data_IF_172932538298
#
_entry.id   IF_172932538298
#
_cell.length_a   1.000
_cell.length_b   1.000
_cell.length_c   1.000
_cell.angle_alpha   90.00
_cell.angle_beta   90.00
_cell.angle_gamma   90.00
#
_symmetry.space_group_name_H-M   'P 1'
#
loop_
_entity.id
_entity.type
_entity.pdbx_description
1 polymer ?
#
# COMPACT_ATOMS: atom_id res chain seq x y z
N UNK A 1 -23.65 24.28 -7.80
CA UNK A 1 -23.43 23.14 -7.43
C UNK A 1 -22.25 22.38 -8.34
N UNK A 2 -21.59 21.96 -7.68
CA UNK A 2 -20.14 21.75 -7.87
C UNK A 2 -20.11 19.74 -8.53
N UNK A 3 -19.68 20.16 -9.88
CA UNK A 3 -19.85 19.12 -11.33
C UNK A 3 -18.71 18.35 -10.53
N UNK A 4 -19.10 17.05 -9.58
CA UNK A 4 -18.13 15.87 -9.50
C UNK A 4 -17.92 15.37 -10.60
N UNK A 5 -16.23 15.23 -10.99
CA UNK A 5 -16.30 14.11 -12.06
C UNK A 5 -16.26 13.00 -11.59
N UNK A 6 -16.47 12.16 -12.57
CA UNK A 6 -16.34 10.62 -12.20
C UNK A 6 -15.01 9.95 -11.41
N UNK A 7 -15.36 9.50 -10.20
CA UNK A 7 -14.88 8.95 -9.13
C UNK A 7 -13.89 7.91 -9.47
N UNK A 8 -12.15 8.29 -9.79
CA UNK A 8 -11.86 7.12 -10.41
C UNK A 8 -11.56 5.89 -9.34
N UNK A 9 -11.01 4.75 -9.86
CA UNK A 9 -11.11 3.65 -9.24
C UNK A 9 -10.12 3.74 -8.60
N UNK A 10 -9.90 3.54 -7.66
CA UNK A 10 -8.64 3.53 -6.11
C UNK A 10 -8.01 2.29 -6.70
N UNK A 11 -6.69 1.89 -6.54
CA UNK A 11 -6.12 0.50 -6.61
C UNK A 11 -6.61 -0.68 -5.52
N UNK A 12 -7.36 -1.62 -6.70
CA UNK A 12 -7.82 -2.34 -5.75
C UNK A 12 -6.86 -3.35 -6.06
N UNK A 13 -5.92 -3.86 -5.22
CA UNK A 13 -5.20 -4.85 -5.36
C UNK A 13 -6.14 -6.30 -5.38
N UNK A 14 -6.02 -6.79 -6.36
CA UNK A 14 -6.96 -8.13 -5.92
C UNK A 14 -5.88 -9.00 -5.21
N UNK A 15 -5.25 -8.88 -4.23
CA UNK A 15 -4.49 -9.91 -3.32
C UNK A 15 -5.34 -10.30 -2.83
N UNK A 16 -5.79 -11.82 -3.22
CA UNK A 16 -6.34 -12.99 -2.18
C UNK A 16 -5.48 -13.47 -1.33
N UNK A 17 -6.47 -13.06 0.16
CA UNK A 17 -6.04 -13.77 1.44
C UNK A 17 -6.48 -14.92 1.62
N UNK A 18 -5.58 -15.99 1.79
CA UNK A 18 -6.52 -17.32 1.94
C UNK A 18 -7.08 -17.39 3.57
N UNK A 19 -8.13 -18.01 3.47
CA UNK A 19 -9.01 -18.43 4.22
C UNK A 19 -7.39 -19.03 5.32
N UNK A 20 -7.59 -18.03 6.20
CA UNK A 20 -6.70 -18.91 7.73
C UNK A 20 -7.81 -19.75 8.51
N UNK A 21 -7.54 -20.97 8.60
CA UNK A 21 -7.63 -21.94 9.41
C UNK A 21 -7.61 -21.62 10.74
N UNK A 22 -8.43 -21.92 11.80
CA UNK A 22 -8.17 -21.59 13.05
C UNK A 22 -7.34 -22.54 13.47
N UNK A 23 -6.26 -22.52 15.11
CA UNK A 23 -5.30 -23.74 14.98
C UNK A 23 -5.99 -23.65 16.55
N UNK A 24 -6.47 -24.92 17.28
CA UNK A 24 -7.14 -25.43 18.70
C UNK A 24 -5.80 -25.04 19.03
N UNK A 25 -5.01 -25.82 18.69
CA UNK A 25 -3.69 -26.15 19.75
C UNK A 25 -2.94 -24.88 20.75
N UNK A 26 -3.46 -23.12 19.55
CA UNK A 26 -2.89 -22.16 20.15
C UNK A 26 -3.77 -21.24 20.41
N UNK A 27 -5.30 -21.72 20.46
CA UNK A 27 -6.35 -21.09 20.92
C UNK A 27 -6.67 -19.99 19.76
N UNK A 28 -6.26 -20.07 18.91
CA UNK A 28 -6.74 -19.34 17.74
C UNK A 28 -7.85 -19.55 17.09
N UNK A 29 -9.04 -18.81 17.09
CA UNK A 29 -9.98 -19.23 15.90
C UNK A 29 -10.04 -18.91 14.02
N UNK A 30 -10.80 -19.62 13.44
CA UNK A 30 -10.72 -19.11 12.11
C UNK A 30 -10.82 -18.08 11.72
N UNK A 31 -10.17 -17.12 10.90
CA UNK A 31 -10.35 -16.19 10.60
C UNK A 31 -11.13 -16.12 9.00
N UNK A 32 -12.11 -15.86 8.86
CA UNK A 32 -13.15 -15.83 7.75
C UNK A 32 -12.90 -14.86 6.83
N UNK A 33 -12.21 -14.52 5.45
CA UNK A 33 -12.38 -13.50 4.71
C UNK A 33 -13.97 -12.79 4.58
N UNK A 34 -13.98 -11.52 4.00
CA UNK A 34 -14.81 -10.45 3.65
C UNK A 34 -15.43 -11.01 2.39
N UNK A 35 -16.60 -11.20 2.28
CA UNK A 35 -17.57 -12.18 1.20
C UNK A 35 -16.78 -11.46 -0.53
N UNK A 36 -17.00 -10.05 0.21
CA UNK A 36 -15.94 -9.36 -1.76
C UNK A 36 -14.53 -9.36 -1.97
N UNK A 37 -13.69 -10.43 -0.98
CA UNK A 37 -11.96 -10.49 -1.28
C UNK A 37 -12.20 -11.54 -2.32
N UNK A 38 -13.13 -11.96 -3.82
CA UNK A 38 -12.95 -12.59 -4.50
C UNK A 38 -11.41 -12.17 -5.16
N UNK A 39 -10.22 -12.33 -5.32
CA UNK A 39 -9.06 -11.73 -6.21
C UNK A 39 -8.12 -12.46 -6.40
N UNK A 40 -7.27 -12.62 -7.34
CA UNK A 40 -6.44 -13.95 -7.85
C UNK A 40 -5.99 -14.62 -6.63
N UNK A 41 -5.55 -15.87 -7.15
CA UNK A 41 -4.73 -16.45 -6.13
C UNK A 41 -3.32 -15.66 -6.00
N UNK A 42 -2.55 -15.66 -4.60
CA UNK A 42 -1.30 -15.28 -4.35
C UNK A 42 -0.53 -16.93 -4.28
N UNK A 43 0.21 -16.62 -5.34
CA UNK A 43 1.36 -17.55 -5.92
C UNK A 43 2.73 -17.55 -5.37
N UNK A 44 3.21 -18.53 -4.64
CA UNK A 44 4.41 -18.06 -3.94
C UNK A 44 5.79 -18.66 -5.11
N UNK A 45 6.57 -16.82 -5.03
CA UNK A 45 7.53 -16.83 -5.89
C UNK A 45 8.58 -18.41 -6.20
N UNK A 46 8.35 -18.56 -7.32
CA UNK A 46 9.40 -18.79 -8.39
C UNK A 46 9.47 -18.44 -9.74
N UNK A 47 10.23 -17.15 -10.14
CA UNK A 47 10.26 -16.95 -11.76
C UNK A 47 11.61 -15.97 -11.59
N UNK A 48 12.45 -16.24 -12.61
CA UNK A 48 13.97 -15.49 -12.71
C UNK A 48 13.55 -14.44 -13.01
N UNK A 49 14.34 -13.44 -12.55
CA UNK A 49 14.51 -12.41 -13.18
C UNK A 49 15.96 -11.53 -14.05
N UNK A 50 15.53 -11.05 -14.65
CA UNK A 50 16.82 -10.31 -15.85
C UNK A 50 17.64 -9.37 -14.88
N UNK A 51 18.87 -9.22 -14.78
CA UNK A 51 20.35 -9.13 -14.17
C UNK A 51 20.37 -7.59 -13.72
N UNK A 52 19.74 -7.08 -14.36
CA UNK A 52 19.69 -5.41 -14.54
C UNK A 52 19.09 -4.39 -13.25
N UNK A 53 18.08 -5.24 -12.56
CA UNK A 53 16.56 -4.93 -11.86
C UNK A 53 16.53 -5.30 -10.65
N UNK A 54 17.49 -6.22 -10.27
CA UNK A 54 17.19 -7.03 -9.26
C UNK A 54 17.84 -6.06 -7.94
N UNK A 55 16.94 -6.33 -6.85
CA UNK A 55 17.57 -6.55 -5.48
C UNK A 55 19.02 -7.42 -5.27
N UNK A 56 20.04 -7.34 -4.56
CA UNK A 56 21.46 -8.05 -4.57
C UNK A 56 20.42 -9.34 -3.50
N UNK A 57 21.29 -10.46 -3.63
CA UNK A 57 21.06 -11.42 -2.65
C UNK A 57 21.48 -11.37 -1.38
N UNK A 58 22.34 -10.33 -1.28
CA UNK A 58 22.85 -9.90 0.32
C UNK A 58 22.11 -8.71 1.19
N UNK A 59 21.23 -8.31 -0.32
CA UNK A 59 20.50 -7.25 1.05
C UNK A 59 19.85 -7.52 1.58
N UNK A 60 19.59 -7.41 3.25
CA UNK A 60 18.77 -8.11 4.30
C UNK A 60 17.77 -7.80 4.34
N UNK A 61 17.03 -8.43 4.82
CA UNK A 61 15.37 -8.44 5.21
C UNK A 61 15.25 -7.26 5.78
N UNK A 62 14.27 -6.47 5.70
CA UNK A 62 14.24 -4.97 5.87
C UNK A 62 13.80 -4.78 7.38
N UNK A 63 12.92 -5.38 7.81
CA UNK A 63 12.75 -5.51 9.28
C UNK A 63 13.51 -6.16 9.90
N UNK A 64 14.27 -7.36 10.22
CA UNK A 64 14.88 -8.07 10.81
C UNK A 64 16.32 -7.35 10.83
N UNK A 65 16.53 -7.63 9.96
CA UNK A 65 18.39 -6.95 9.29
C UNK A 65 19.20 -7.79 9.64
N UNK A 66 18.46 -9.67 9.33
CA UNK A 66 19.07 -10.53 8.81
C UNK A 66 19.45 -10.15 7.53
N UNK A 67 20.47 -11.43 7.07
CA UNK A 67 20.76 -11.41 5.42
C UNK A 67 20.46 -13.44 5.48
N UNK A 68 19.75 -13.56 4.15
CA UNK A 68 19.08 -15.29 4.46
C UNK A 68 19.19 -15.17 2.96
N UNK A 69 19.13 -16.72 2.57
CA UNK A 69 19.31 -17.27 0.84
C UNK A 69 17.75 -17.54 0.92
N UNK A 70 16.73 -17.78 2.26
CA UNK A 70 15.39 -17.94 1.85
C UNK A 70 14.76 -16.54 2.22
N UNK A 71 15.01 -15.75 2.18
CA UNK A 71 14.52 -14.40 2.09
C UNK A 71 13.73 -14.49 0.69
N UNK A 72 12.64 -13.47 0.31
CA UNK A 72 11.56 -13.51 -0.46
C UNK A 72 11.57 -12.29 -0.86
N UNK A 73 11.33 -11.96 -2.07
CA UNK A 73 11.16 -10.48 -2.76
C UNK A 73 9.68 -10.18 -2.68
N UNK A 74 9.80 -9.05 -1.86
CA UNK A 74 8.13 -8.36 -1.46
C UNK A 74 8.05 -7.09 -2.58
N UNK A 75 6.67 -7.27 -3.19
CA UNK A 75 6.33 -6.35 -4.49
C UNK A 75 5.49 -5.30 -3.25
N UNK A 76 5.95 -4.23 -3.09
CA UNK A 76 5.20 -3.52 -2.29
C UNK A 76 3.77 -3.21 -2.68
N UNK A 77 3.75 -2.45 -4.01
CA UNK A 77 2.26 -2.50 -5.21
C UNK A 77 2.21 -3.78 -5.76
N UNK A 78 1.79 -4.41 -5.55
CA UNK A 78 1.74 -6.01 -6.72
C UNK A 78 0.36 -6.02 -7.41
N UNK A 79 0.70 -6.17 -8.92
CA UNK A 79 -0.31 -6.55 -9.79
C UNK A 79 -0.65 -8.00 -9.55
N UNK A 80 -1.55 -8.69 -10.85
CA UNK A 80 -1.81 -9.99 -11.11
C UNK A 80 -0.59 -9.87 -12.01
N UNK A 81 0.33 -10.34 -11.15
CA UNK A 81 2.13 -11.01 -11.94
C UNK A 81 1.61 -11.77 -13.48
N UNK A 82 0.41 -12.35 -13.44
CA UNK A 82 0.25 -12.98 -14.79
C UNK A 82 -0.55 -12.54 -15.86
N UNK A 83 -1.08 -11.17 -15.60
CA UNK A 83 -1.46 -10.28 -16.23
C UNK A 83 -1.12 -8.86 -16.81
N UNK A 84 -0.69 -8.93 -17.85
CA UNK A 84 0.58 -7.96 -18.47
C UNK A 84 -0.49 -6.70 -18.54
N UNK A 85 -1.69 -6.89 -18.84
CA UNK A 85 -2.76 -5.35 -19.03
C UNK A 85 -2.71 -5.04 -17.63
N UNK A 86 -3.24 -5.87 -16.57
CA UNK A 86 -3.38 -5.24 -15.40
C UNK A 86 -2.14 -4.54 -14.95
N UNK A 87 -0.66 -5.18 -14.92
CA UNK A 87 0.37 -4.35 -14.61
C UNK A 87 0.81 -3.08 -15.50
N UNK A 88 0.51 -2.88 -16.97
CA UNK A 88 0.50 -1.98 -17.26
C UNK A 88 -0.39 -0.91 -16.68
N UNK A 89 -1.77 -1.41 -16.60
CA UNK A 89 -2.35 -0.29 -15.92
C UNK A 89 -2.37 0.10 -14.46
N UNK A 90 -1.75 -0.51 -13.88
CA UNK A 90 -1.41 -0.24 -12.31
C UNK A 90 -0.15 0.58 -12.76
N UNK A 91 0.78 0.81 -13.78
CA UNK A 91 2.28 1.37 -13.81
C UNK A 91 1.84 2.63 -14.17
N UNK A 92 0.95 2.79 -15.46
CA UNK A 92 0.31 3.76 -15.71
C UNK A 92 -0.63 4.88 -14.72
N UNK A 93 -1.08 3.95 -13.83
CA UNK A 93 -2.06 4.56 -12.95
C UNK A 93 -0.92 5.57 -11.92
N UNK A 94 0.59 4.56 -11.40
CA UNK A 94 1.19 5.15 -10.55
C UNK A 94 1.70 6.23 -11.18
N UNK A 95 2.26 6.18 -12.06
CA UNK A 95 2.43 7.49 -13.05
C UNK A 95 2.33 8.52 -13.18
N UNK A 96 0.63 8.43 -13.21
CA UNK A 96 -0.46 9.40 -13.51
C UNK A 96 -0.72 10.46 -12.45
N UNK A 97 -0.26 9.24 -11.45
CA UNK A 97 -0.58 9.73 -9.93
C UNK A 97 0.81 11.04 -9.67
N UNK A 98 1.49 10.57 -10.38
CA UNK A 98 3.10 11.71 -10.14
C UNK A 98 3.94 11.23 -9.01
N UNK A 99 3.82 9.61 -8.53
CA UNK A 99 4.18 9.66 -7.25
C UNK A 99 5.27 8.64 -7.28
N UNK A 100 5.85 8.11 -8.50
CA UNK A 100 6.86 7.30 -9.76
C UNK A 100 7.56 8.21 -10.56
N UNK A 101 8.50 7.80 -11.00
CA UNK A 101 8.82 8.55 -11.95
C UNK A 101 8.64 8.05 -13.47
N UNK A 102 8.94 8.63 -14.15
CA UNK A 102 7.84 8.42 -15.78
C UNK A 102 8.46 7.45 -16.52
N UNK A 103 9.64 6.44 -16.18
CA UNK A 103 9.67 5.49 -16.59
C UNK A 103 10.07 3.64 -15.69
N UNK A 104 8.81 4.30 -14.38
CA UNK A 104 8.58 3.39 -13.63
C UNK A 104 7.78 2.09 -14.02
N UNK A 105 8.41 1.12 -13.72
CA UNK A 105 7.65 -0.39 -13.92
C UNK A 105 7.23 -1.42 -12.16
N UNK A 106 6.73 -2.10 -12.42
CA UNK A 106 6.35 -2.73 -11.05
C UNK A 106 7.95 -3.35 -10.34
N UNK A 107 8.41 -3.79 -11.54
CA UNK A 107 9.73 -4.46 -11.48
C UNK A 107 10.62 -3.56 -10.56
N UNK A 108 11.03 -2.35 -10.43
CA UNK A 108 11.55 -1.79 -10.12
C UNK A 108 12.00 -1.56 -9.08
N UNK A 109 13.14 -1.47 -8.53
CA UNK A 109 13.95 -1.91 -7.05
C UNK A 109 13.11 -0.98 -6.10
N UNK A 110 13.04 0.50 -6.53
CA UNK A 110 12.25 1.39 -5.88
C UNK A 110 10.72 0.44 -5.24
N UNK A 111 10.27 -0.22 -5.58
CA UNK A 111 8.59 -1.08 -5.44
C UNK A 111 9.71 -2.58 -4.88
N UNK A 112 10.28 -2.95 -5.11
CA UNK A 112 10.87 -4.15 -4.11
C UNK A 112 11.82 -4.06 -2.84
N UNK A 113 11.46 -5.25 -1.96
CA UNK A 113 12.33 -5.05 -0.68
C UNK A 113 12.56 -6.84 -0.34
N UNK A 114 13.73 -7.14 0.13
CA UNK A 114 13.69 -8.32 0.70
C UNK A 114 13.14 -8.51 2.06
N UNK A 115 12.52 -9.74 2.38
CA UNK A 115 11.36 -9.76 3.61
C UNK A 115 11.94 -11.28 4.06
N UNK A 116 11.84 -11.80 5.20
CA UNK A 116 11.63 -12.90 6.03
C UNK A 116 10.54 -13.89 5.26
N UNK A 117 10.72 -15.13 5.13
CA UNK A 117 10.25 -15.93 4.37
C UNK A 117 8.89 -15.66 5.03
N UNK A 118 8.68 -15.73 6.05
CA UNK A 118 7.57 -16.06 7.70
C UNK A 118 6.89 -14.36 7.49
N UNK A 119 7.84 -13.31 7.39
CA UNK A 119 7.02 -12.15 7.37
C UNK A 119 6.95 -11.95 6.47
N UNK A 120 7.12 -12.06 4.75
CA UNK A 120 6.54 -12.63 3.68
C UNK A 120 5.20 -12.96 3.82
N UNK A 121 4.97 -14.12 4.32
CA UNK A 121 3.60 -14.75 3.94
C UNK A 121 2.76 -13.91 5.23
N UNK A 122 3.40 -13.75 6.44
CA UNK A 122 2.42 -12.71 7.39
C UNK A 122 2.16 -11.35 6.57
N UNK A 123 2.74 -11.08 5.76
CA UNK A 123 2.57 -9.40 4.84
C UNK A 123 1.35 -9.72 4.07
N UNK A 124 1.79 -10.64 2.97
CA UNK A 124 1.10 -10.85 1.78
C UNK A 124 0.35 -11.70 1.53
N UNK A 125 0.67 -12.84 2.48
CA UNK A 125 -0.98 -13.97 2.21
C UNK A 125 -1.80 -13.68 3.52
N UNK A 126 -1.62 -13.13 4.51
CA UNK A 126 -2.43 -13.12 5.73
C UNK A 126 -2.77 -12.01 6.50
N UNK A 127 -1.77 -10.75 5.71
CA UNK A 127 -1.81 -9.79 6.28
C UNK A 127 -1.78 -9.38 8.09
N UNK A 128 -1.55 -10.30 8.62
CA UNK A 128 -1.62 -9.92 10.02
C UNK A 128 -0.53 -8.72 10.07
N UNK A 129 0.42 -8.39 9.28
CA UNK A 129 1.14 -7.61 9.25
C UNK A 129 0.78 -6.20 8.50
N UNK A 130 1.23 -5.05 8.87
CA UNK A 130 1.03 -3.83 7.67
C UNK A 130 2.43 -2.65 8.44
N UNK A 131 3.25 -2.43 7.18
CA UNK A 131 4.10 -1.41 7.40
C UNK A 131 3.96 -0.05 6.54
N UNK A 132 4.18 0.84 7.65
CA UNK A 132 3.40 2.22 7.35
C UNK A 132 4.64 2.99 7.64
N UNK A 133 4.42 4.30 7.24
CA UNK A 133 5.29 5.62 7.62
C UNK A 133 5.01 6.08 9.36
N UNK A 134 6.52 6.05 10.24
CA UNK A 134 6.06 6.66 11.35
C UNK A 134 5.06 8.04 11.45
N UNK A 135 4.70 8.30 12.27
CA UNK A 135 4.09 9.51 13.07
C UNK A 135 4.56 10.95 11.70
N UNK A 136 5.63 10.68 12.04
CA UNK A 136 6.55 12.25 11.47
C UNK A 136 6.54 12.05 10.20
N UNK A 137 6.79 11.09 9.69
CA UNK A 137 7.11 10.71 8.38
C UNK A 137 5.87 11.23 7.31
N UNK A 138 4.52 10.60 7.90
CA UNK A 138 3.89 10.87 7.42
C UNK A 138 2.81 12.05 7.23
N UNK A 139 2.88 13.30 8.77
CA UNK A 139 2.36 13.84 8.57
C UNK A 139 3.47 14.91 7.27
N UNK A 140 4.69 14.56 7.09
CA UNK A 140 5.35 15.46 6.35
C UNK A 140 5.15 15.44 5.10
N UNK A 141 4.75 13.68 4.80
CA UNK A 141 4.46 13.60 3.07
C UNK A 141 3.13 14.27 3.10
N UNK A 142 1.57 14.00 4.17
CA UNK A 142 0.83 14.46 4.22
C UNK A 142 0.52 16.42 3.49
N UNK A 143 1.90 17.04 4.34
CA UNK A 143 1.88 18.57 3.90
C UNK A 143 2.23 18.37 2.79
N UNK A 144 3.03 17.71 2.18
CA UNK A 144 3.89 17.92 0.84
C UNK A 144 2.75 18.04 -0.01
N UNK A 145 1.80 16.35 -0.26
CA UNK A 145 0.69 16.11 -1.21
C UNK A 145 -0.22 16.82 -1.09
N UNK A 146 -0.58 17.59 0.55
CA UNK A 146 -1.71 19.05 0.38
C UNK A 146 -1.33 20.46 -0.33
N UNK A 147 -0.10 20.55 -0.26
CA UNK A 147 0.85 21.87 -0.57
C UNK A 147 0.75 21.63 -2.07
N UNK A 148 1.04 20.53 -2.97
CA UNK A 148 0.92 20.24 -4.33
C UNK A 148 -0.17 20.04 -4.64
N UNK A 149 -1.17 19.48 -4.04
CA UNK A 149 -2.80 19.31 -4.49
C UNK A 149 -3.39 20.72 -4.42
N UNK A 150 -3.10 21.98 -3.27
CA UNK A 150 -3.74 23.05 -3.62
C UNK A 150 -3.06 23.50 -4.37
N UNK A 151 -1.64 23.59 -4.80
CA UNK A 151 -1.27 24.39 -6.35
C UNK A 151 -1.84 23.86 -7.28
N UNK A 152 -2.04 22.71 -7.24
CA UNK A 152 -3.05 21.63 -9.25
C UNK A 152 -3.88 22.53 -8.77
N UNK A 153 -4.89 22.39 -7.73
CA UNK A 153 -6.27 22.98 -7.86
C UNK A 153 -5.90 24.57 -8.68
N UNK A 154 -5.44 25.57 -8.01
CA UNK A 154 -4.89 26.87 -7.99
C UNK A 154 -5.11 26.46 -9.69
N UNK A 155 -4.54 26.24 -9.75
CA UNK A 155 -3.82 26.02 -11.66
C UNK A 155 -4.72 25.45 -12.13
N UNK A 156 -5.77 24.69 -11.66
CA UNK A 156 -6.71 24.05 -12.34
C UNK A 156 -7.96 25.18 -12.49
N UNK A 157 -8.21 25.86 -11.47
CA UNK A 157 -9.20 26.77 -11.44
C UNK A 157 -9.15 28.00 -12.58
N UNK A 158 -7.88 28.44 -12.70
CA UNK A 158 -7.38 29.13 -13.43
C UNK A 158 -7.59 28.87 -14.89
N UNK A 159 -6.79 27.39 -15.48
CA UNK A 159 -6.78 27.10 -16.75
C UNK A 159 -7.87 26.09 -16.95
N UNK A 160 -8.49 25.23 -16.27
CA UNK A 160 -8.91 24.05 -16.44
C UNK A 160 -8.15 23.21 -17.51
N UNK A 161 -6.82 23.43 -16.82
CA UNK A 161 -5.31 22.21 -17.10
C UNK A 161 -5.20 21.62 -15.94
N UNK A 162 -5.41 20.49 -15.79
CA UNK A 162 -4.52 19.47 -14.17
C UNK A 162 -2.90 19.86 -15.09
N UNK A 163 -1.83 19.55 -13.61
CA UNK A 163 -0.63 20.08 -14.34
C UNK A 163 0.00 18.44 -13.31
N UNK A 164 1.14 17.98 -13.58
CA UNK A 164 2.07 17.17 -13.14
C UNK A 164 2.44 17.59 -11.49
N UNK A 165 1.93 16.64 -10.75
CA UNK A 165 2.25 16.90 -9.26
C UNK A 165 4.19 17.14 -9.11
N UNK A 166 4.60 17.90 -8.33
CA UNK A 166 5.56 18.45 -7.68
C UNK A 166 6.16 17.74 -6.62
N UNK A 167 6.85 17.00 -6.37
CA UNK A 167 7.36 16.16 -4.91
C UNK A 167 8.54 16.38 -4.86
N UNK A 168 8.96 16.87 -3.54
CA UNK A 168 10.52 17.29 -3.07
C UNK A 168 10.90 15.75 -2.70
N UNK A 169 11.48 14.81 -3.39
CA UNK A 169 12.19 14.12 -3.36
C UNK A 169 13.52 13.55 -2.37
N UNK A 170 14.08 15.10 -2.22
CA UNK A 170 15.16 15.33 -1.41
C UNK A 170 14.52 15.66 -0.16
N UNK A 171 13.46 15.72 0.09
CA UNK A 171 12.66 15.76 2.11
C UNK A 171 13.46 14.86 2.60
N UNK A 172 13.46 14.94 3.88
CA UNK A 172 13.47 13.29 4.86
C UNK A 172 12.70 12.61 5.06
N UNK A 173 11.53 13.04 4.67
CA UNK A 173 10.36 11.95 4.82
C UNK A 173 10.47 11.18 3.23
N UNK A 174 11.22 11.63 2.45
CA UNK A 174 11.36 11.01 1.48
C UNK A 174 12.25 10.12 1.27
N UNK A 175 14.17 10.70 1.21
CA UNK A 175 15.05 10.76 1.26
C UNK A 175 15.56 9.42 2.13
N UNK A 176 14.85 9.70 3.57
CA UNK A 176 15.12 9.09 4.78
C UNK A 176 13.80 8.48 5.25
N UNK A 177 12.94 8.25 4.86
CA UNK A 177 11.91 7.82 5.80
C UNK A 177 12.38 6.65 7.15
N UNK A 178 11.09 6.76 8.13
CA UNK A 178 11.19 5.87 9.44
C UNK A 178 9.61 5.63 8.86
N UNK A 179 9.90 4.08 9.31
CA UNK A 179 8.88 3.53 9.17
C UNK A 179 8.50 2.60 10.45
N UNK A 180 7.03 1.72 10.73
CA UNK A 180 6.27 1.40 11.71
C UNK A 180 5.83 -0.05 11.32
N UNK A 181 6.00 -1.00 11.94
CA UNK A 181 5.32 -2.37 11.77
C UNK A 181 4.18 -2.21 12.56
N UNK A 182 2.93 -1.99 12.31
CA UNK A 182 1.70 -2.45 12.63
C UNK A 182 1.13 -4.38 12.96
N UNK A 183 1.45 -5.15 13.84
CA UNK A 183 0.90 -6.22 13.97
C UNK A 183 -0.85 -6.00 14.04
N UNK A 184 -1.33 -6.35 13.20
CA UNK A 184 -2.59 -6.16 13.19
C UNK A 184 -3.48 -7.47 14.10
N UNK A 185 -3.02 -8.79 13.81
CA UNK A 185 -3.11 -9.93 14.57
C UNK A 185 -1.92 -10.41 15.05
N UNK A 186 -1.70 -10.43 16.04
CA UNK A 186 -0.08 -9.99 16.80
C UNK A 186 0.43 -11.58 17.22
N UNK A 187 -1.16 -12.33 17.47
CA UNK A 187 -1.43 -13.81 17.79
C UNK A 187 -0.75 -15.05 16.94
N UNK A 188 -1.35 -14.35 15.52
CA UNK A 188 -1.20 -15.14 14.42
C UNK A 188 0.20 -15.02 13.98
N UNK A 189 0.81 -13.93 14.01
CA UNK A 189 1.79 -13.21 13.27
C UNK A 189 3.39 -14.50 13.86
N UNK A 190 2.41 -14.77 15.39
CA UNK A 190 4.02 -15.14 16.48
C UNK A 190 3.33 -15.68 17.03
N UNK A 191 2.87 -17.06 16.82
CA UNK A 191 1.66 -18.20 18.00
C UNK A 191 2.71 -19.02 18.59
N UNK A 192 2.28 -19.17 19.79
CA UNK A 192 2.68 -20.37 20.47
C UNK A 192 4.19 -19.87 21.11
N UNK A 193 4.33 -18.57 21.61
CA UNK A 193 5.24 -18.01 22.45
C UNK A 193 6.70 -17.86 21.20
N UNK A 194 6.21 -17.72 19.93
CA UNK A 194 7.45 -17.75 18.78
C UNK A 194 7.86 -15.66 19.54
N UNK A 195 8.93 -15.72 18.76
CA UNK A 195 9.62 -14.34 18.91
C UNK A 195 10.32 -13.72 17.44
N UNK A 196 9.92 -12.43 17.18
CA UNK A 196 10.41 -12.17 16.25
C UNK A 196 11.59 -11.41 16.52
N UNK A 197 13.03 -12.02 16.14
CA UNK A 197 14.41 -11.85 15.86
C UNK A 197 15.00 -10.67 15.21
N UNK A 198 14.98 -9.77 15.83
CA UNK A 198 15.93 -8.44 14.60
C UNK A 198 17.76 -8.27 15.38
N UNK A 199 18.32 -7.82 14.17
CA UNK A 199 19.54 -7.81 14.09
C UNK A 199 20.08 -6.72 14.16
N UNK A 200 20.80 -5.75 15.14
CA UNK A 200 21.76 -4.51 14.69
C UNK A 200 23.08 -4.97 14.03
N UNK A 201 23.42 -4.12 13.01
CA UNK A 201 24.75 -4.33 12.17
C UNK A 201 25.71 -2.69 12.45
N UNK A 202 26.58 -2.72 12.56
CA UNK A 202 27.84 -1.66 12.66
C UNK A 202 28.96 -2.33 11.82
N UNK A 203 29.43 -1.17 11.42
CA UNK A 203 30.81 -1.50 10.41
C UNK A 203 31.63 -2.52 10.81
N UNK A 204 31.39 -3.33 12.09
CA UNK A 204 32.56 -4.35 12.65
C UNK A 204 31.64 -5.67 12.31
N UNK A 205 30.46 -5.72 11.93
CA UNK A 205 29.81 -7.03 11.49
C UNK A 205 28.04 -6.74 12.78
N UNK A 206 27.89 -8.18 13.23
CA UNK A 206 26.37 -7.72 13.83
C UNK A 206 26.86 -7.61 15.72
N UNK A 207 26.22 -6.53 16.03
CA UNK A 207 26.16 -5.93 17.35
C UNK A 207 25.46 -6.26 18.02
N UNK A 208 24.00 -6.66 17.96
CA UNK A 208 23.02 -6.76 18.80
C UNK A 208 22.31 -7.42 18.31
N UNK A 209 21.10 -8.88 19.43
CA UNK A 209 20.44 -8.88 18.77
C UNK A 209 19.02 -8.87 20.01
N UNK A 210 18.14 -8.32 18.92
CA UNK A 210 16.92 -7.92 20.27
C UNK A 210 15.73 -9.21 19.76
N UNK A 211 14.86 -9.56 20.73
CA UNK A 211 13.73 -10.55 20.23
C UNK A 211 12.67 -9.84 20.94
N UNK A 212 11.11 -10.25 19.81
CA UNK A 212 10.25 -9.01 20.32
C UNK A 212 8.85 -10.02 20.32
N UNK A 213 7.95 -9.94 21.43
CA UNK A 213 6.62 -10.71 21.37
C UNK A 213 5.57 -9.93 21.13
N UNK A 214 4.25 -10.70 20.80
CA UNK A 214 3.10 -9.49 21.29
C UNK A 214 2.92 -9.82 22.21
N UNK A 215 2.67 -8.02 22.38
CA UNK A 215 1.71 -7.47 23.28
C UNK A 215 0.65 -7.26 23.21
N UNK A 216 -0.48 -7.23 24.82
CA UNK A 216 -1.65 -7.59 24.46
C UNK A 216 -2.22 -5.64 24.05
N UNK A 217 -1.57 -4.86 23.86
CA UNK A 217 -1.61 -3.62 23.30
C UNK A 217 -1.67 -3.72 21.05
N UNK A 218 -1.46 -4.77 20.71
CA UNK A 218 -1.38 -5.00 19.24
C UNK A 218 -0.29 -4.43 18.39
N UNK A 219 0.91 -4.55 20.15
CA UNK A 219 2.47 -4.03 19.06
C UNK A 219 3.29 -5.18 19.26
N UNK A 220 4.34 -5.40 18.98
CA UNK A 220 5.29 -6.03 19.64
C UNK A 220 6.47 -5.66 20.31
N UNK A 221 6.88 -6.56 21.62
CA UNK A 221 7.10 -5.78 22.61
C UNK A 221 8.62 -6.49 22.74
N UNK A 222 9.67 -5.67 23.55
CA UNK A 222 10.72 -6.58 24.11
C UNK A 222 10.85 -7.67 25.33
N UNK A 223 9.42 -7.62 25.67
CA UNK A 223 8.94 -8.68 26.63
C UNK A 223 7.61 -9.14 26.96
N UNK A 224 7.37 -10.19 27.14
CA UNK A 224 5.62 -10.53 27.49
C UNK A 224 5.27 -9.61 28.69
N UNK A 225 4.25 -9.73 28.23
CA UNK A 225 2.89 -9.87 29.87
C UNK A 225 3.38 -8.27 30.27
N UNK A 226 4.48 -7.58 29.78
CA UNK A 226 4.16 -6.08 30.57
C UNK A 226 4.26 -4.83 29.39
N UNK A 227 3.16 -4.04 29.67
CA UNK A 227 2.81 -2.73 28.98
C UNK A 227 3.98 -1.87 28.63
N UNK A 228 4.91 -1.87 30.39
CA UNK A 228 5.88 -1.02 30.31
C UNK A 228 7.47 -1.97 29.55
N UNK A 229 7.47 -2.89 28.64
CA UNK A 229 8.31 -3.00 27.99
C UNK A 229 8.04 -1.93 26.82
N UNK A 230 9.89 -2.14 26.22
CA UNK A 230 9.59 -1.28 24.86
C UNK A 230 8.88 -2.05 23.86
N UNK A 231 8.14 -1.00 23.04
CA UNK A 231 8.20 -1.18 21.54
C UNK A 231 9.00 -1.76 20.78
N UNK A 232 8.58 -2.56 19.32
CA UNK A 232 9.64 -2.53 18.42
C UNK A 232 9.25 -1.00 17.53
N UNK A 233 10.83 -0.37 17.66
CA UNK A 233 10.59 0.96 17.83
C UNK A 233 10.44 1.13 15.80
N UNK A 234 10.32 2.42 15.60
CA UNK A 234 10.67 2.79 14.31
C UNK A 234 11.85 2.29 13.58
N UNK A 235 11.96 2.19 12.59
CA UNK A 235 12.78 1.52 11.51
C UNK A 235 13.23 1.95 10.05
N UNK A 236 14.60 2.26 9.45
CA UNK A 236 14.46 3.14 8.30
C UNK A 236 14.62 2.03 7.35
N UNK A 237 15.13 1.44 5.92
CA UNK A 237 15.77 0.73 5.15
C UNK A 237 17.15 1.09 5.47
N UNK A 238 18.00 0.90 6.10
CA UNK A 238 19.24 1.65 6.19
C UNK A 238 20.80 0.78 5.09
N UNK A 239 20.25 0.26 4.36
CA UNK A 239 20.84 -0.20 3.16
C UNK A 239 21.52 -0.01 2.13
N UNK A 240 22.47 0.38 1.83
CA UNK A 240 23.00 1.60 0.80
C UNK A 240 22.57 0.94 -0.45
N UNK A 241 21.51 1.24 -1.29
CA UNK A 241 21.14 0.61 -2.49
C UNK A 241 22.13 1.43 -3.41
N UNK A 242 22.65 1.31 -4.35
CA UNK A 242 22.92 2.08 -5.62
C UNK A 242 22.07 2.82 -5.83
N UNK A 243 22.23 4.17 -6.26
CA UNK A 243 21.65 5.40 -6.47
C UNK A 243 20.35 6.02 -5.84
N UNK A 244 20.45 5.58 -4.81
CA UNK A 244 19.89 6.16 -3.64
C UNK A 244 18.06 5.46 -3.69
N UNK A 245 18.39 4.07 -4.25
CA UNK A 245 16.88 3.04 -4.86
C UNK A 245 16.31 2.59 -3.34
N UNK A 246 16.01 3.41 -2.19
CA UNK A 246 15.47 2.85 -1.29
C UNK A 246 14.20 2.81 -1.53
N UNK A 247 13.41 1.90 -1.01
CA UNK A 247 11.52 1.50 -1.26
C UNK A 247 11.09 2.99 -1.39
N UNK A 248 10.24 3.41 -2.52
CA UNK A 248 9.34 4.96 -2.41
C UNK A 248 8.22 4.58 -1.48
N UNK A 249 8.73 5.62 -0.58
CA UNK A 249 7.62 5.53 0.77
C UNK A 249 5.77 5.59 0.10
N UNK A 250 5.63 6.45 -1.30
CA UNK A 250 4.09 6.08 -1.25
C UNK A 250 3.70 4.80 -1.82
N UNK A 251 4.81 4.27 -2.40
CA UNK A 251 4.42 2.68 -2.48
C UNK A 251 4.03 1.46 -1.77
N UNK A 252 5.31 1.59 -0.23
CA UNK A 252 4.98 1.14 1.21
C UNK A 252 3.73 1.42 1.62
N UNK A 253 3.35 2.68 1.87
CA UNK A 253 1.76 3.47 2.51
C UNK A 253 0.57 3.00 1.44
N UNK A 254 0.71 2.97 0.29
CA UNK A 254 -0.33 2.26 -0.58
C UNK A 254 -0.67 0.78 -0.38
N UNK A 255 0.65 -0.16 0.04
CA UNK A 255 0.82 -1.46 0.51
C UNK A 255 -0.26 -1.79 2.05
N UNK A 256 0.46 -0.55 2.55
CA UNK A 256 -0.60 -0.36 4.01
C UNK A 256 -1.91 -0.56 4.52
N UNK A 257 -2.25 0.86 3.46
CA UNK A 257 -3.77 1.50 3.31
C UNK A 257 -4.22 0.28 3.22
N UNK A 258 -4.58 -0.86 2.13
CA UNK A 258 -5.05 -1.69 1.56
C UNK A 258 -5.01 -2.92 2.72
N UNK A 259 -4.22 -3.26 3.47
CA UNK A 259 -4.28 -4.13 4.92
C UNK A 259 -5.21 -3.42 5.90
N UNK A 260 -4.65 -1.92 5.96
CA UNK A 260 -5.50 -1.55 6.89
C UNK A 260 -7.14 -1.05 6.70
N UNK A 261 -7.59 -0.65 5.63
CA UNK A 261 -8.66 -0.77 5.06
C UNK A 261 -9.75 -2.63 5.07
N UNK A 262 -9.12 -3.23 4.91
CA UNK A 262 -9.36 -4.90 4.59
C UNK A 262 -9.47 -5.04 6.01
N UNK A 263 -8.31 -4.99 7.30
CA UNK A 263 -9.05 -5.37 8.68
C UNK A 263 -9.69 -4.63 9.01
N UNK A 264 -10.10 -3.53 8.89
CA UNK A 264 -11.22 -2.51 9.39
C UNK A 264 -12.63 -3.23 8.88
N UNK A 265 -12.56 -3.55 7.83
CA UNK A 265 -14.18 -4.12 6.86
C UNK A 265 -14.30 -5.47 7.23
N UNK A 266 -13.25 -6.13 8.09
CA UNK A 266 -13.76 -7.81 8.59
C UNK A 266 -14.99 -7.72 9.74
N UNK A 267 -16.34 -8.75 9.57
CA UNK A 267 -16.89 -8.75 10.17
C UNK A 267 -16.57 -9.50 11.60
N UNK A 268 -15.44 -10.08 11.66
CA UNK A 268 -15.18 -10.18 13.31
C UNK A 268 -14.47 -9.16 13.81
N UNK A 269 -15.04 -8.25 14.49
CA UNK A 269 -13.87 -7.32 15.51
C UNK A 269 -13.01 -8.34 15.99
N UNK A 270 -11.63 -7.15 16.07
CA UNK A 270 -10.82 -8.16 16.94
C UNK A 270 -10.80 -7.93 18.60
N UNK A 271 -10.39 -8.98 18.77
CA UNK A 271 -10.99 -9.24 20.38
C UNK A 271 -10.25 -8.32 21.16
N UNK A 272 -9.48 -7.40 20.96
CA UNK A 272 -9.48 -6.27 21.88
C UNK A 272 -8.99 -4.86 20.69
N UNK A 273 -9.82 -3.67 20.50
CA UNK A 273 -9.47 -2.49 20.24
C UNK A 273 -8.08 -2.20 19.75
N UNK A 274 -8.04 -1.70 18.87
CA UNK A 274 -6.50 -1.07 18.41
C UNK A 274 -6.08 -0.37 19.61
N UNK A 275 -4.86 0.20 20.10
CA UNK A 275 -4.09 1.22 20.38
C UNK A 275 -4.50 2.79 19.69
N UNK A 276 -4.98 4.11 20.70
CA UNK A 276 -5.00 4.99 19.71
C UNK A 276 -4.18 5.47 19.10
N UNK A 277 -2.84 5.01 19.23
CA UNK A 277 -1.44 5.68 18.74
C UNK A 277 -1.73 4.82 17.07
N UNK A 278 -2.06 3.64 17.16
CA UNK A 278 -2.17 2.12 16.05
C UNK A 278 -3.23 3.02 15.15
N UNK A 279 -4.10 3.79 16.19
CA UNK A 279 -5.01 3.82 14.86
C UNK A 279 -5.36 5.31 14.58
N UNK A 280 -4.31 6.18 14.71
CA UNK A 280 -3.61 7.52 13.93
C UNK A 280 -2.97 7.54 13.18
N UNK A 281 -2.09 6.31 13.40
CA UNK A 281 -1.02 6.07 12.44
C UNK A 281 -1.79 5.16 10.83
N UNK A 282 -3.01 4.46 11.41
CA UNK A 282 -4.25 3.93 10.05
C UNK A 282 -5.07 5.58 9.64
N UNK A 283 -5.19 6.19 10.35
CA UNK A 283 -6.48 7.25 9.80
C UNK A 283 -5.26 8.35 8.74
N UNK A 284 -4.03 8.34 9.29
CA UNK A 284 -2.71 9.59 8.48
C UNK A 284 -2.35 8.65 7.32
N UNK A 285 -1.99 7.08 7.47
CA UNK A 285 -1.53 6.84 6.31
C UNK A 285 -2.99 6.52 5.58
N UNK A 286 -4.46 6.61 5.81
CA UNK A 286 -5.48 6.49 4.69
C UNK A 286 -5.59 8.06 4.32
N UNK A 287 -5.49 9.19 5.10
CA UNK A 287 -5.36 10.31 4.70
C UNK A 287 -4.53 10.54 3.39
N UNK A 288 -3.07 10.15 4.16
CA UNK A 288 -2.13 10.14 2.54
C UNK A 288 -2.47 9.43 1.59
N UNK A 289 -3.18 8.50 1.65
CA UNK A 289 -3.32 8.12 0.24
C UNK A 289 -4.65 8.64 -0.49
N UNK A 290 -5.29 8.93 0.48
CA UNK A 290 -6.63 9.95 -0.46
C UNK A 290 -5.83 10.98 -0.92
N UNK A 291 -4.78 11.46 -0.16
CA UNK A 291 -4.16 12.86 -1.09
C UNK A 291 -3.70 12.29 -2.42
N UNK A 292 -2.86 10.69 -2.37
CA UNK A 292 -2.38 10.56 -3.70
C UNK A 292 -3.50 10.18 -4.83
N UNK A 293 -4.66 9.97 -4.40
CA UNK A 293 -5.73 9.27 -5.62
C UNK A 293 -6.69 11.22 -5.64
N UNK A 294 -6.35 12.63 -5.00
CA UNK A 294 -6.97 13.46 -5.25
C UNK A 294 -6.59 13.92 -6.32
N UNK A 295 -7.88 14.14 -7.64
CA UNK A 295 -7.99 14.85 -8.39
C UNK A 295 -8.85 16.42 -8.19
N UNK A 296 -8.32 17.33 -9.20
CA UNK A 296 -8.60 18.81 -9.35
C UNK A 296 -10.54 18.75 -9.27
N UNK A 297 -11.01 19.47 -8.26
CA UNK A 297 -12.75 19.42 -9.24
C UNK A 297 -12.55 20.96 -9.30
N UNK A 298 -13.75 20.81 -10.22
CA UNK A 298 -14.55 22.00 -11.12
C UNK A 298 -15.08 23.08 -9.72
N UNK A 299 -14.66 23.98 -9.41
CA UNK A 299 -15.30 24.91 -8.43
C UNK A 299 -16.21 26.35 -9.18
N UNK A 300 -17.34 26.33 -8.70
CA UNK A 300 -18.31 27.24 -9.18
C UNK A 300 -17.33 28.43 -9.37
N UNK A 301 -17.65 29.59 -9.94
CA UNK A 301 -17.17 30.81 -10.06
C UNK A 301 -15.60 30.84 -10.25
N UNK A 302 -14.77 30.01 -11.22
CA UNK A 302 -13.79 29.77 -11.81
C UNK A 302 -13.71 29.77 -12.82
N UNK A 303 -12.60 30.21 -13.73
CA UNK A 303 -12.53 30.30 -15.22
C UNK A 303 -12.55 28.98 -15.56
N UNK A 304 -12.22 28.04 -15.08
CA UNK A 304 -12.34 26.81 -15.45
C UNK A 304 -13.73 25.94 -15.32
N UNK A 305 -14.97 26.41 -14.83
CA UNK A 305 -15.89 26.49 -14.55
C UNK A 305 -16.52 27.23 -16.17
N UNK A 306 -16.48 27.90 -16.09
CA UNK A 306 -16.48 28.35 -17.70
C UNK A 306 -16.53 28.39 -18.88
N UNK A 307 -14.86 27.47 -18.74
CA UNK A 307 -14.13 26.92 -19.97
C UNK A 307 -15.08 25.43 -20.01
N UNK A 308 -15.19 24.40 -18.89
CA UNK A 308 -15.88 23.55 -19.08
C UNK A 308 -17.22 23.81 -19.63
N UNK A 309 -18.01 24.66 -19.00
CA UNK A 309 -19.56 24.90 -19.45
C UNK A 309 -19.80 25.12 -21.27
N UNK A 310 -17.98 25.66 -21.44
CA UNK A 310 -18.32 26.31 -23.18
C UNK A 310 -18.29 25.30 -23.94
N UNK A 311 -16.98 24.32 -23.69
CA UNK A 311 -16.48 22.96 -24.16
C UNK A 311 -17.01 21.81 -23.87
N UNK A 312 -18.22 21.60 -23.28
CA UNK A 312 -18.68 20.13 -22.99
C UNK A 312 -19.36 20.33 -24.35
N UNK A 313 -19.26 19.26 -24.93
CA UNK A 313 -20.18 18.77 -26.01
C UNK A 313 -21.96 19.38 -25.70
N UNK A 314 -22.47 20.25 -26.52
CA UNK A 314 -24.06 20.33 -26.53
C UNK A 314 -24.39 18.33 -26.34
N UNK A 315 -25.42 18.67 -25.81
CA UNK A 315 -25.67 17.52 -25.97
C UNK A 315 -26.02 16.98 -27.31
N UNK A 316 -25.51 16.16 -27.20
CA UNK A 316 -26.21 15.29 -28.91
C UNK A 316 -27.66 15.75 -29.16
N UNK A 317 -28.47 16.20 -29.52
CA UNK A 317 -29.88 15.78 -30.64
C UNK A 317 -29.65 14.68 -30.38
N UNK A 318 -30.51 14.10 -29.63
CA UNK A 318 -30.96 12.73 -29.89
C UNK A 318 -30.92 12.30 -31.65
N UNK A 319 -30.19 11.71 -32.24
CA UNK A 319 -30.66 11.06 -33.76
C UNK A 319 -31.69 10.36 -33.38
N UNK A 320 -32.94 10.48 -33.22
CA UNK A 320 -34.05 9.90 -33.44
C UNK A 320 -33.15 8.80 -34.09
N UNK A 321 -33.09 7.85 -34.26
CA UNK A 321 -33.08 6.23 -35.10
C UNK A 321 -34.59 6.00 -35.73
N UNK A 322 -34.76 6.35 -36.67
CA UNK A 322 -36.04 5.81 -37.32
C UNK A 322 -35.92 4.27 -37.62
N UNK A 323 -36.71 4.14 -36.97
CA UNK A 323 -37.42 2.57 -36.61
C UNK A 323 -36.58 1.60 -37.92
N UNK A 324 -35.44 0.93 -37.02
CA UNK A 324 -34.61 -0.34 -37.96
C UNK A 324 -35.12 -1.56 -37.46
N UNK A 325 -36.17 -2.29 -37.11
CA UNK A 325 -36.63 -3.80 -37.46
C UNK A 325 -35.47 -4.36 -35.88
N UNK A 326 -36.57 -5.11 -35.09
CA UNK A 326 -36.50 -5.83 -33.90
C UNK A 326 -36.27 -7.13 -34.86
N UNK A 327 -34.93 -7.28 -34.48
CA UNK A 327 -34.65 -9.32 -34.71
C UNK A 327 -34.38 -9.95 -33.69
N UNK A 328 -35.83 -10.42 -33.47
CA UNK A 328 -35.56 -11.55 -32.39
C UNK A 328 -35.09 -12.58 -32.09
N UNK A 329 -33.82 -12.64 -31.47
CA UNK A 329 -33.18 -13.96 -31.25
C UNK A 329 -33.93 -14.48 -30.05
N UNK A 330 -34.65 -15.74 -30.35
CA UNK A 330 -34.54 -16.77 -29.55
C UNK A 330 -33.77 -17.57 -28.78
N UNK A 331 -33.91 -17.06 -27.85
CA UNK A 331 -33.14 -17.90 -26.66
C UNK A 331 -33.28 -19.54 -26.49
N UNK A 332 -32.79 -20.51 -26.99
CA UNK A 332 -33.55 -21.70 -26.55
C UNK A 332 -32.68 -22.50 -24.79
N UNK A 333 -33.95 -23.36 -24.36
CA UNK A 333 -33.72 -23.64 -23.36
C UNK A 333 -33.06 -24.56 -22.87
N UNK A 334 -32.12 -24.47 -21.82
CA UNK A 334 -31.59 -25.45 -21.15
C UNK A 334 -30.08 -26.54 -21.67
#
# INVERSE_FOLDING_TARGET
MSAILPAQKRLTTSVNFSKVPGVQAWGVPDLIPAAHSGGAPSVSSTASATYCNTIGPDEPCCITKSSCYTHKILHWVNAARNDPDVKKKVEDLLRGRGIVYSNFTLDSIVNLSHLDRVLHAALEEYAFIAITGSHDTLRELISMLKTDNDRRQTHFDANCVDICRIIDFEAPAFSNPQYELVALRPKHLLPNGKVLITYSRDSDGLVALKTYVPGEDHTLRESPGTLSSPRFPPFSFDHPRPNYANPNPFLVILNAEIKFRRYLRQQQPPPLPLSADIMTLIHLTTELVELIYWDPIIRPDTPAAQIFLNTAPSPREDYVDDGGDEEEWEVPPF
#
